data_IF_059278054944
#
_entry.id   IF_059278054944
#
_cell.length_a   1.000
_cell.length_b   1.000
_cell.length_c   1.000
_cell.angle_alpha   90.00
_cell.angle_beta   90.00
_cell.angle_gamma   90.00
#
_symmetry.space_group_name_H-M   'P 1'
#
loop_
_entity.id
_entity.type
_entity.pdbx_description
1 polymer ?
#
# COMPACT_ATOMS: atom_id res chain seq x y z
N UNK A 1 -42.63 12.55 42.77
CA UNK A 1 -43.10 11.43 41.59
C UNK A 1 -42.52 12.20 40.52
N UNK A 2 -41.60 11.47 40.20
CA UNK A 2 -40.29 12.48 39.59
C UNK A 2 -38.70 11.36 39.14
N UNK A 3 -39.53 9.89 39.25
CA UNK A 3 -38.56 9.17 38.74
C UNK A 3 -38.46 8.12 37.17
N UNK A 4 -39.83 8.23 36.52
CA UNK A 4 -39.50 8.01 35.56
C UNK A 4 -39.63 8.28 34.15
N UNK A 5 -39.41 9.85 34.13
CA UNK A 5 -38.80 10.28 32.72
C UNK A 5 -37.49 10.56 32.91
N UNK A 6 -36.73 9.97 33.16
CA UNK A 6 -34.89 10.12 33.45
C UNK A 6 -34.97 8.87 32.92
N UNK A 7 -35.60 7.41 33.36
CA UNK A 7 -35.61 6.28 32.61
C UNK A 7 -35.74 6.07 31.37
N UNK A 8 -36.84 6.92 30.75
CA UNK A 8 -37.03 6.89 29.32
C UNK A 8 -36.16 7.42 27.98
N UNK A 9 -35.08 8.09 28.96
CA UNK A 9 -34.51 9.22 27.64
C UNK A 9 -33.17 8.30 27.81
N UNK A 10 -32.26 7.76 28.85
CA UNK A 10 -31.48 6.89 29.10
C UNK A 10 -31.77 5.90 27.42
N UNK A 11 -32.82 5.09 27.34
CA UNK A 11 -32.66 3.54 26.91
C UNK A 11 -33.12 4.17 25.58
N UNK A 12 -33.17 5.07 24.52
CA UNK A 12 -33.46 5.44 23.31
C UNK A 12 -31.89 5.37 23.09
N UNK A 13 -31.11 6.34 23.51
CA UNK A 13 -29.95 6.57 22.86
C UNK A 13 -28.47 5.29 23.38
N UNK A 14 -29.15 4.43 23.88
CA UNK A 14 -28.35 3.10 23.94
C UNK A 14 -28.43 1.69 22.73
N UNK A 15 -29.46 2.29 22.21
CA UNK A 15 -29.84 1.14 21.38
C UNK A 15 -29.17 1.30 19.86
N UNK A 16 -28.97 2.37 19.71
CA UNK A 16 -28.23 3.15 18.35
C UNK A 16 -26.75 3.06 18.60
N UNK A 17 -26.19 1.90 18.66
CA UNK A 17 -24.50 2.06 18.91
C UNK A 17 -23.82 0.70 18.92
N UNK A 18 -24.78 -0.26 18.42
CA UNK A 18 -24.66 -1.52 18.17
C UNK A 18 -24.83 -1.90 16.93
N UNK A 19 -25.21 -1.22 15.70
CA UNK A 19 -25.90 -1.87 14.62
C UNK A 19 -24.77 -1.24 13.49
N UNK A 20 -23.48 -0.33 13.77
CA UNK A 20 -22.67 -0.05 12.91
C UNK A 20 -22.07 -1.51 12.27
N UNK A 21 -22.83 -2.00 10.55
CA UNK A 21 -21.56 -2.62 10.36
C UNK A 21 -19.98 -1.57 10.33
N UNK A 22 -18.99 -2.41 11.11
CA UNK A 22 -17.57 -2.48 10.61
C UNK A 22 -17.92 -3.01 9.63
N UNK A 23 -18.19 -2.38 8.25
CA UNK A 23 -17.68 -2.67 6.97
C UNK A 23 -16.46 -2.36 6.90
N UNK A 24 -15.44 -3.67 7.27
CA UNK A 24 -14.16 -4.30 6.52
C UNK A 24 -14.68 -4.13 5.42
N UNK A 25 -14.34 -3.33 4.65
CA UNK A 25 -14.59 -3.14 3.15
C UNK A 25 -13.06 -3.97 3.16
N UNK A 26 -12.58 -4.97 3.05
CA UNK A 26 -11.39 -5.51 2.16
C UNK A 26 -11.06 -4.69 1.37
N UNK A 27 -9.73 -3.96 1.34
CA UNK A 27 -8.88 -3.65 0.12
C UNK A 27 -8.66 -4.47 -0.70
N UNK A 28 -9.55 -4.69 -1.78
CA UNK A 28 -9.58 -5.25 -2.54
C UNK A 28 -8.59 -4.39 -3.98
N UNK A 29 -7.76 -5.20 -4.13
CA UNK A 29 -6.62 -4.10 -4.99
C UNK A 29 -7.40 -3.93 -5.91
N UNK A 30 -7.21 -2.14 -6.13
CA UNK A 30 -7.82 -1.62 -6.91
C UNK A 30 -7.29 -0.43 -7.18
N UNK A 31 -5.65 -0.61 -7.28
CA UNK A 31 -5.16 0.34 -7.49
C UNK A 31 -4.88 -0.05 -9.34
N UNK A 32 -5.81 0.76 -9.85
CA UNK A 32 -5.85 0.89 -11.29
C UNK A 32 -4.55 1.26 -11.59
N UNK A 33 -3.52 0.76 -12.72
CA UNK A 33 -2.31 0.65 -13.15
C UNK A 33 -2.19 2.25 -13.95
N UNK A 34 -2.36 3.16 -13.03
CA UNK A 34 -1.64 4.52 -14.28
C UNK A 34 -1.04 4.85 -13.62
N UNK A 35 0.72 4.66 -13.61
CA UNK A 35 1.51 5.16 -13.71
C UNK A 35 1.56 6.84 -15.04
N UNK A 36 1.75 7.76 -14.14
CA UNK A 36 1.82 8.87 -14.55
C UNK A 36 3.44 9.55 -14.39
N UNK A 37 4.12 9.28 -15.85
CA UNK A 37 5.63 9.93 -15.15
C UNK A 37 5.08 12.04 -15.18
N UNK A 38 4.27 12.18 -15.27
CA UNK A 38 4.39 13.63 -14.87
C UNK A 38 3.92 13.97 -13.77
N UNK A 39 3.55 12.83 -12.81
CA UNK A 39 3.56 13.04 -11.43
C UNK A 39 4.76 11.72 -10.80
N UNK A 40 5.55 11.97 -11.45
CA UNK A 40 7.14 11.24 -10.80
C UNK A 40 7.59 12.21 -9.92
N UNK A 41 8.12 11.44 -8.77
CA UNK A 41 9.09 12.30 -8.05
C UNK A 41 10.02 11.47 -7.22
N UNK A 42 11.02 11.60 -6.83
CA UNK A 42 11.70 10.43 -6.19
C UNK A 42 12.11 11.27 -4.75
N UNK A 43 11.80 10.37 -4.04
CA UNK A 43 12.00 10.57 -2.43
C UNK A 43 13.15 9.81 -1.65
N UNK A 44 13.55 10.23 -0.57
CA UNK A 44 14.40 9.53 0.42
C UNK A 44 14.03 9.50 1.45
N UNK A 45 14.43 8.55 2.25
CA UNK A 45 13.80 8.33 3.21
C UNK A 45 13.91 6.47 4.48
N UNK A 46 13.33 6.30 5.50
CA UNK A 46 13.72 5.34 6.10
C UNK A 46 12.47 4.83 5.85
N UNK A 47 12.96 3.38 5.70
CA UNK A 47 11.30 2.34 5.60
C UNK A 47 11.01 1.79 7.36
N UNK A 48 9.47 2.44 7.56
CA UNK A 48 9.38 2.27 9.15
C UNK A 48 8.68 1.09 8.84
N UNK A 49 7.79 1.33 8.30
CA UNK A 49 6.82 -0.63 8.00
C UNK A 49 6.82 -1.12 6.50
N UNK A 50 6.77 -2.53 6.84
CA UNK A 50 6.31 -3.53 5.75
C UNK A 50 5.14 -3.85 5.98
N UNK A 51 4.02 -3.83 4.61
CA UNK A 51 2.62 -3.92 4.72
C UNK A 51 2.50 -5.47 3.37
N UNK A 52 2.28 -6.58 3.87
CA UNK A 52 1.69 -7.68 2.89
C UNK A 52 0.70 -7.98 2.81
N UNK A 53 0.14 -7.75 1.72
CA UNK A 53 -1.24 -7.65 1.42
C UNK A 53 -1.67 -8.87 0.71
N UNK A 54 -2.90 -9.98 1.08
CA UNK A 54 -2.74 -11.26 0.96
C UNK A 54 -2.51 -11.87 -0.37
N UNK A 55 -3.51 -10.86 -1.42
CA UNK A 55 -3.74 -10.86 -2.65
C UNK A 55 -3.06 -9.77 -3.75
N UNK A 56 -1.86 -8.78 -3.18
CA UNK A 56 -1.43 -7.31 -3.36
C UNK A 56 0.03 -7.68 -3.54
N UNK A 57 0.29 -6.32 -3.93
CA UNK A 57 1.76 -5.97 -4.10
C UNK A 57 2.02 -5.74 -2.41
N UNK A 58 3.29 -5.89 -1.98
CA UNK A 58 4.09 -5.48 -0.76
C UNK A 58 4.31 -4.04 -1.06
N UNK A 59 3.77 -3.10 -0.04
CA UNK A 59 3.64 -2.17 0.32
C UNK A 59 4.58 -1.07 1.31
N UNK A 60 5.30 -0.65 1.41
CA UNK A 60 6.25 0.14 2.72
C UNK A 60 5.78 1.21 2.58
N UNK A 61 5.79 1.79 3.93
CA UNK A 61 5.97 3.40 4.53
C UNK A 61 7.29 3.56 5.13
N UNK A 62 7.18 4.36 4.16
CA UNK A 62 8.83 5.27 4.28
C UNK A 62 8.52 6.92 4.67
N UNK A 63 9.47 7.02 5.95
CA UNK A 63 9.85 8.57 6.53
C UNK A 63 11.10 9.44 6.09
N UNK A 64 10.47 10.26 5.55
CA UNK A 64 11.02 11.81 4.67
C UNK A 64 11.51 12.34 6.55
N UNK A 65 12.05 13.13 6.25
CA UNK A 65 12.09 14.19 7.07
C UNK A 65 11.15 15.27 7.30
N UNK A 66 9.91 15.17 6.64
CA UNK A 66 8.96 16.35 6.67
C UNK A 66 7.31 15.43 6.63
N UNK A 67 7.32 14.27 6.13
CA UNK A 67 6.30 13.38 5.47
C UNK A 67 6.88 12.03 5.78
N UNK A 68 5.37 10.95 5.86
CA UNK A 68 5.35 9.51 5.30
C UNK A 68 4.25 9.66 4.37
N UNK A 69 5.07 8.38 3.77
CA UNK A 69 4.94 8.38 1.99
C UNK A 69 4.23 6.28 2.23
N UNK A 70 3.38 6.77 1.63
CA UNK A 70 2.88 4.99 1.22
C UNK A 70 3.76 4.44 -0.09
N UNK A 71 4.50 3.59 0.09
CA UNK A 71 4.74 3.30 -1.27
C UNK A 71 4.11 1.81 -2.05
N UNK A 72 3.98 1.57 -2.59
CA UNK A 72 3.46 0.63 -3.57
C UNK A 72 4.30 -0.05 -4.33
N UNK A 73 4.79 -1.43 -4.28
CA UNK A 73 6.18 -1.71 -4.93
C UNK A 73 5.59 -2.88 -6.15
N UNK A 74 6.05 -3.92 -5.71
CA UNK A 74 5.48 -4.90 -6.87
C UNK A 74 4.66 -6.61 -5.58
N UNK A 75 3.92 -7.29 -6.82
CA UNK A 75 3.25 -8.43 -5.86
C UNK A 75 4.49 -9.58 -5.51
N UNK A 76 4.06 -10.03 -4.09
CA UNK A 76 4.98 -10.86 -3.20
C UNK A 76 5.36 -11.91 -4.26
N UNK A 77 5.26 -12.51 -4.89
CA UNK A 77 5.71 -13.36 -5.92
C UNK A 77 6.51 -13.34 -6.63
N UNK A 78 6.51 -11.86 -7.76
CA UNK A 78 7.47 -11.01 -8.33
C UNK A 78 8.63 -10.86 -7.77
N UNK A 79 8.58 -10.28 -6.18
CA UNK A 79 9.52 -9.71 -5.53
C UNK A 79 10.61 -11.35 -4.72
N UNK A 80 9.93 -11.84 -4.30
CA UNK A 80 10.57 -13.52 -4.14
C UNK A 80 11.53 -14.24 -4.98
N UNK A 81 10.63 -14.20 -6.57
CA UNK A 81 11.56 -14.55 -7.66
C UNK A 81 12.72 -13.95 -8.18
N UNK A 82 13.02 -12.73 -7.67
CA UNK A 82 13.77 -11.77 -8.09
C UNK A 82 14.91 -11.85 -6.51
N UNK A 83 14.60 -12.81 -5.67
CA UNK A 83 15.18 -12.55 -4.16
C UNK A 83 15.36 -10.72 -3.90
N UNK A 84 14.42 -10.45 -3.85
CA UNK A 84 14.16 -8.96 -3.02
C UNK A 84 13.57 -9.02 -1.88
N UNK A 85 13.93 -8.68 -1.34
CA UNK A 85 13.59 -8.34 0.06
C UNK A 85 13.61 -7.12 1.06
N UNK A 86 12.75 -6.22 1.17
CA UNK A 86 13.13 -5.00 2.35
C UNK A 86 12.84 -4.83 3.71
N UNK A 87 13.89 -4.33 3.96
CA UNK A 87 14.24 -4.40 5.57
C UNK A 87 13.92 -3.35 5.94
N UNK A 88 12.99 -2.78 7.61
CA UNK A 88 12.81 -1.74 8.22
C UNK A 88 13.60 -1.22 8.41
N UNK A 89 14.01 -0.19 8.74
CA UNK A 89 15.52 1.20 9.07
C UNK A 89 16.28 1.24 8.11
N UNK A 90 16.12 0.46 6.57
CA UNK A 90 16.32 0.93 5.94
C UNK A 90 16.80 2.35 4.76
N UNK A 91 18.04 3.10 4.79
CA UNK A 91 17.31 4.12 3.91
C UNK A 91 17.41 3.97 2.27
N UNK A 92 16.19 4.46 2.11
CA UNK A 92 16.06 4.15 0.32
C UNK A 92 15.51 5.29 0.09
N UNK A 93 16.13 5.97 -1.66
CA UNK A 93 15.85 6.59 -2.66
C UNK A 93 15.18 5.75 -3.35
N UNK A 94 13.74 6.30 -3.68
CA UNK A 94 12.32 5.87 -4.39
C UNK A 94 12.26 7.26 -5.48
N UNK A 95 12.28 6.47 -6.72
CA UNK A 95 11.53 6.83 -7.90
C UNK A 95 10.35 6.36 -7.90
N UNK A 96 9.22 7.16 -8.01
CA UNK A 96 7.59 6.39 -8.36
C UNK A 96 7.04 7.68 -8.60
N UNK A 97 5.34 7.40 -9.09
CA UNK A 97 4.44 8.36 -9.41
C UNK A 97 3.62 8.78 -8.51
N UNK A 98 2.84 9.57 -8.30
CA UNK A 98 1.75 9.91 -7.11
C UNK A 98 0.56 9.77 -7.37
N UNK A 99 -0.45 8.76 -6.75
CA UNK A 99 -1.19 8.57 -7.26
C UNK A 99 -2.24 8.78 -6.00
N UNK A 100 -3.64 9.23 -5.88
CA UNK A 100 -4.88 9.20 -4.80
C UNK A 100 -5.11 8.05 -5.22
N UNK A 101 -5.59 6.85 -4.29
CA UNK A 101 -6.35 5.75 -3.90
C UNK A 101 -7.59 6.34 -3.88
N UNK A 102 -8.65 5.22 -4.03
CA UNK A 102 -10.09 5.65 -3.99
C UNK A 102 -10.45 5.47 -2.32
N UNK A 103 -9.53 5.38 -1.38
CA UNK A 103 -9.54 6.09 -0.42
C UNK A 103 -9.17 7.48 -0.28
N UNK A 104 -8.82 8.25 -1.26
CA UNK A 104 -8.50 9.74 -0.95
C UNK A 104 -7.28 9.67 -0.51
N UNK A 105 -6.12 8.90 -0.12
CA UNK A 105 -4.64 8.57 0.42
C UNK A 105 -3.75 8.70 -0.66
N UNK A 106 -2.99 9.49 -0.20
CA UNK A 106 -1.46 9.51 -2.07
C UNK A 106 -0.82 8.16 -1.27
N UNK A 107 -0.37 7.93 -2.48
CA UNK A 107 0.19 7.00 -2.51
C UNK A 107 1.16 6.82 -3.66
N UNK A 108 2.47 6.87 -3.24
CA UNK A 108 3.67 6.08 -4.65
C UNK A 108 3.59 5.08 -5.08
N UNK A 109 3.20 5.26 -6.72
CA UNK A 109 3.59 3.80 -7.51
C UNK A 109 4.83 4.00 -7.66
N UNK A 110 5.55 2.85 -7.26
CA UNK A 110 7.37 2.51 -7.23
C UNK A 110 7.85 2.29 -8.83
N UNK A 111 8.63 2.86 -9.20
CA UNK A 111 9.29 2.13 -10.30
C UNK A 111 11.00 1.79 -9.96
N UNK A 112 11.49 2.91 -9.63
CA UNK A 112 12.78 2.50 -9.16
C UNK A 112 13.19 2.49 -7.44
N UNK A 113 13.99 1.80 -7.13
CA UNK A 113 14.30 1.95 -5.26
C UNK A 113 15.43 1.30 -5.48
N UNK A 114 16.58 2.46 -4.69
CA UNK A 114 17.51 2.49 -4.62
C UNK A 114 18.15 1.99 -2.74
N UNK A 115 18.27 1.25 -2.80
CA UNK A 115 19.14 0.99 -0.74
C UNK A 115 20.33 1.85 -1.23
N UNK A 116 19.96 2.54 -0.07
CA UNK A 116 21.38 3.69 -0.09
C UNK A 116 22.49 3.28 0.64
N UNK A 117 22.34 2.24 1.54
CA UNK A 117 23.44 1.54 2.44
C UNK A 117 24.06 0.09 1.39
N UNK A 118 23.81 -0.32 0.67
CA UNK A 118 24.19 -1.59 -0.20
C UNK A 118 24.76 -1.08 -1.56
N UNK A 119 23.87 0.43 -1.93
CA UNK A 119 23.98 0.94 -3.69
C UNK A 119 22.95 0.20 -4.51
N UNK A 120 22.36 -1.52 -3.73
CA UNK A 120 21.23 -1.93 -4.85
C UNK A 120 20.26 -1.32 -5.49
N UNK A 121 20.11 -1.18 -6.58
CA UNK A 121 18.91 -0.47 -7.06
C UNK A 121 17.93 -1.55 -7.57
N UNK A 122 17.06 -1.57 -7.99
CA UNK A 122 15.61 -2.48 -7.92
C UNK A 122 14.87 -1.92 -8.71
N UNK A 123 14.73 -2.17 -10.41
CA UNK A 123 14.00 -1.64 -11.51
C UNK A 123 12.33 -2.57 -11.11
N UNK A 124 11.55 -2.09 -10.65
CA UNK A 124 9.60 -2.43 -10.73
C UNK A 124 9.03 -2.13 -12.14
N UNK A 125 9.59 -1.37 -12.77
CA UNK A 125 8.70 -0.91 -13.94
C UNK A 125 9.61 -0.74 -15.11
N UNK A 126 9.38 -0.69 -16.36
CA UNK A 126 10.88 -0.82 -17.43
C UNK A 126 10.38 0.84 -18.12
N UNK A 127 11.03 1.11 -18.97
CA UNK A 127 11.38 2.69 -19.79
C UNK A 127 9.57 2.71 -20.53
N UNK A 128 8.60 2.56 -20.71
CA UNK A 128 7.19 2.39 -21.06
C UNK A 128 6.97 2.18 -19.37
N UNK A 129 6.90 2.58 -18.23
CA UNK A 129 6.55 2.52 -17.18
C UNK A 129 5.59 1.12 -16.91
N UNK A 130 6.22 0.36 -17.79
CA UNK A 130 5.01 -1.11 -17.32
C UNK A 130 5.62 -1.75 -16.38
N UNK A 131 4.83 -2.52 -15.54
CA UNK A 131 5.49 -2.96 -14.24
C UNK A 131 5.44 -4.56 -14.69
N UNK A 132 7.47 -4.85 -14.44
CA UNK A 132 8.13 -5.74 -15.21
C UNK A 132 7.26 -7.41 -14.97
N UNK A 133 6.41 -7.35 -14.07
CA UNK A 133 5.56 -8.53 -13.71
C UNK A 133 4.91 -8.95 -14.75
N UNK A 134 4.25 -8.07 -16.00
CA UNK A 134 3.42 -8.08 -16.44
C UNK A 134 2.54 -9.15 -17.39
N UNK A 135 3.76 -10.12 -17.79
CA UNK A 135 4.50 -10.93 -18.45
C UNK A 135 4.43 -11.87 -17.63
N UNK A 136 4.08 -12.35 -16.86
CA UNK A 136 4.00 -13.19 -15.52
C UNK A 136 2.65 -13.43 -15.60
N UNK A 137 1.92 -14.28 -16.72
CA UNK A 137 0.43 -14.80 -16.49
C UNK A 137 0.86 -16.21 -15.86
N UNK A 138 -0.37 -16.15 -15.16
CA UNK A 138 -0.38 -17.73 -14.39
C UNK A 138 -0.10 -18.87 -15.77
N UNK A 139 0.94 -19.42 -15.57
CA UNK A 139 0.59 -20.86 -16.12
C UNK A 139 0.32 -21.53 -14.54
N UNK A 140 -1.17 -21.50 -13.78
CA UNK A 140 -1.48 -22.66 -13.42
C UNK A 140 -2.05 -23.76 -14.45
N UNK A 141 -1.05 -24.15 -14.48
CA UNK A 141 -0.75 -25.36 -15.66
C UNK A 141 -1.01 -26.39 -14.19
N UNK A 142 -2.10 -26.72 -14.48
CA UNK A 142 -2.17 -28.41 -13.63
C UNK A 142 -1.38 -29.05 -14.25
N UNK A 143 -0.43 -30.06 -13.51
CA UNK A 143 0.13 -30.98 -14.10
C UNK A 143 -0.41 -32.03 -13.26
N UNK A 144 -0.81 -33.27 -14.44
CA UNK A 144 -1.47 -34.18 -13.40
C UNK A 144 -0.12 -35.17 -12.66
#
# INVERSE_FOLDING_TARGET
MTDNLKIRTAVIFAFFLLLSPFSSAYAESDIKEGYDENTEITIKGTVTEIIHVKRGPVILRVKTSGKSYTVVTAPHRYLSGEAITFNTDSLMEITGSKYFGRDGNLYIIGRQIKDLTTGKTIMLRDSSCKPLWRNHRMHDRRLP
#
